data_IF_144436887970
#
_entry.id   IF_144436887970
#
_cell.length_a   1.000
_cell.length_b   1.000
_cell.length_c   1.000
_cell.angle_alpha   90.00
_cell.angle_beta   90.00
_cell.angle_gamma   90.00
#
_symmetry.space_group_name_H-M   'P 1'
#
loop_
_entity.id
_entity.type
_entity.pdbx_description
1 polymer ?
#
# COMPACT_ATOMS: atom_id res chain seq x y z
N UNK A 1 -21.33 -34.49 -36.95
CA UNK A 1 -20.44 -33.12 -37.64
C UNK A 1 -21.73 -32.30 -37.78
N UNK A 2 -22.34 -32.68 -38.92
CA UNK A 2 -23.13 -30.87 -39.62
C UNK A 2 -23.98 -30.84 -38.29
N UNK A 3 -24.23 -30.75 -37.30
CA UNK A 3 -25.46 -30.22 -36.43
C UNK A 3 -24.45 -29.11 -35.38
N UNK A 4 -23.65 -29.90 -35.19
CA UNK A 4 -22.12 -29.13 -34.44
C UNK A 4 -21.69 -28.05 -34.88
N UNK A 5 -21.84 -27.63 -36.50
CA UNK A 5 -21.44 -26.19 -37.04
C UNK A 5 -22.78 -25.38 -36.86
N UNK A 6 -23.80 -25.96 -37.15
CA UNK A 6 -24.75 -25.38 -37.23
C UNK A 6 -25.67 -24.07 -35.96
N UNK A 7 -25.44 -25.52 -34.90
CA UNK A 7 -25.22 -24.87 -33.59
C UNK A 7 -24.15 -23.82 -32.61
N UNK A 8 -23.17 -23.95 -33.63
CA UNK A 8 -21.61 -23.00 -33.27
C UNK A 8 -22.25 -21.64 -34.49
N UNK A 9 -22.77 -21.74 -35.41
CA UNK A 9 -23.46 -20.46 -35.96
C UNK A 9 -24.33 -19.90 -35.44
N UNK A 10 -25.21 -20.62 -34.78
CA UNK A 10 -26.21 -20.08 -34.35
C UNK A 10 -25.87 -19.26 -33.39
N UNK A 11 -24.83 -19.75 -32.14
CA UNK A 11 -24.19 -19.01 -30.86
C UNK A 11 -23.79 -18.10 -31.89
N UNK A 12 -22.80 -18.13 -32.66
CA UNK A 12 -22.03 -16.69 -32.92
C UNK A 12 -22.69 -15.41 -34.08
N UNK A 13 -24.08 -16.12 -34.60
CA UNK A 13 -24.83 -14.88 -35.11
C UNK A 13 -25.88 -14.06 -34.05
N UNK A 14 -25.98 -14.25 -32.86
CA UNK A 14 -26.20 -13.86 -31.78
C UNK A 14 -25.35 -12.80 -31.14
N UNK A 15 -25.34 -11.49 -31.92
CA UNK A 15 -24.91 -10.28 -31.24
C UNK A 15 -25.67 -9.66 -30.42
N UNK A 16 -25.77 -8.99 -29.05
CA UNK A 16 -26.62 -8.48 -28.26
C UNK A 16 -26.37 -7.12 -28.88
N UNK A 17 -28.39 -7.47 -29.59
CA UNK A 17 -28.48 -6.17 -29.82
C UNK A 17 -28.97 -5.46 -28.88
N UNK A 18 -27.98 -4.33 -28.52
CA UNK A 18 -28.61 -3.34 -27.40
C UNK A 18 -29.66 -2.58 -27.57
N UNK A 19 -31.10 -2.94 -27.68
CA UNK A 19 -32.52 -2.23 -27.90
C UNK A 19 -32.33 -0.88 -27.59
N UNK A 20 -32.07 -0.23 -28.54
CA UNK A 20 -32.35 1.08 -28.67
C UNK A 20 -33.64 1.96 -28.42
N UNK A 21 -33.97 1.90 -26.87
CA UNK A 21 -35.20 3.01 -26.96
C UNK A 21 -34.88 3.74 -26.11
N UNK A 22 -35.26 4.90 -26.49
CA UNK A 22 -35.20 6.49 -25.65
C UNK A 22 -34.32 7.04 -24.49
N UNK A 23 -34.45 5.44 -23.66
CA UNK A 23 -33.67 5.34 -22.67
C UNK A 23 -32.73 5.02 -22.38
N UNK A 24 -31.55 4.57 -23.51
CA UNK A 24 -30.97 3.70 -24.05
C UNK A 24 -29.61 4.82 -23.75
N UNK A 25 -30.07 6.25 -23.92
CA UNK A 25 -28.86 7.11 -23.37
C UNK A 25 -28.23 7.02 -21.64
N UNK A 26 -29.55 7.35 -21.11
CA UNK A 26 -29.21 6.96 -19.52
C UNK A 26 -28.58 5.88 -19.19
N UNK A 27 -28.93 4.82 -19.57
CA UNK A 27 -28.35 3.44 -19.32
C UNK A 27 -26.67 3.12 -19.93
N UNK A 28 -26.58 3.82 -21.07
CA UNK A 28 -24.77 3.85 -21.75
C UNK A 28 -24.11 4.98 -20.65
N UNK A 29 -24.88 5.66 -20.53
CA UNK A 29 -24.22 6.86 -19.39
C UNK A 29 -23.94 6.31 -18.40
N UNK A 30 -24.86 5.11 -17.87
CA UNK A 30 -24.48 4.90 -16.19
C UNK A 30 -23.44 3.74 -16.84
N UNK A 31 -23.38 3.28 -17.97
CA UNK A 31 -22.21 1.92 -17.96
C UNK A 31 -20.74 2.34 -18.11
N UNK A 32 -20.65 3.88 -18.79
CA UNK A 32 -19.86 4.24 -18.97
C UNK A 32 -19.05 4.78 -17.53
N UNK A 33 -20.05 5.36 -16.64
CA UNK A 33 -19.26 5.85 -15.31
C UNK A 33 -19.19 4.49 -14.79
N UNK A 34 -20.07 3.74 -14.73
CA UNK A 34 -19.35 2.23 -13.86
C UNK A 34 -18.27 1.76 -14.07
N UNK A 35 -17.96 1.73 -15.56
CA UNK A 35 -16.31 0.97 -15.99
C UNK A 35 -15.38 2.17 -15.59
N UNK A 36 -15.56 3.11 -16.05
CA UNK A 36 -14.72 4.12 -15.55
C UNK A 36 -14.20 4.07 -13.86
N UNK A 37 -15.64 3.82 -13.02
CA UNK A 37 -14.75 3.43 -11.52
C UNK A 37 -14.47 2.29 -11.19
N UNK A 38 -14.51 1.45 -11.64
CA UNK A 38 -14.51 0.55 -11.78
C UNK A 38 -12.72 0.31 -12.53
N UNK A 39 -12.33 0.85 -12.88
CA UNK A 39 -11.19 0.46 -13.49
C UNK A 39 -10.16 1.35 -12.43
N UNK A 40 -10.86 2.71 -12.14
CA UNK A 40 -9.93 3.50 -11.09
C UNK A 40 -9.43 2.46 -10.05
N UNK A 41 -10.51 2.56 -9.51
CA UNK A 41 -10.11 1.35 -8.39
C UNK A 41 -9.38 0.37 -8.34
N UNK A 42 -9.67 -0.74 -9.28
CA UNK A 42 -8.65 -1.71 -9.78
C UNK A 42 -7.62 -1.30 -10.08
N UNK A 43 -7.00 -0.05 -10.43
CA UNK A 43 -5.60 0.56 -10.93
C UNK A 43 -5.26 1.28 -9.58
N UNK A 44 -6.14 1.92 -8.54
CA UNK A 44 -5.46 2.56 -7.17
C UNK A 44 -5.21 0.62 -6.32
N UNK A 45 -5.79 -0.09 -6.21
CA UNK A 45 -5.39 -1.02 -5.63
C UNK A 45 -3.99 -2.05 -6.10
N UNK A 46 -4.36 -1.94 -7.28
CA UNK A 46 -2.55 -2.38 -7.74
C UNK A 46 -1.37 -1.99 -7.69
N UNK A 47 -1.92 -0.16 -7.77
CA UNK A 47 -0.59 0.79 -7.20
C UNK A 47 -0.55 0.32 -5.64
N UNK A 48 -1.38 0.53 -4.85
CA UNK A 48 -1.00 0.19 -3.33
C UNK A 48 -0.33 -1.24 -2.89
N UNK A 49 -0.82 -2.00 -3.92
CA UNK A 49 -0.29 -3.35 -3.62
C UNK A 49 1.15 -3.50 -4.27
N UNK A 50 1.52 -2.71 -5.50
CA UNK A 50 2.93 -2.53 -5.82
C UNK A 50 3.84 -1.58 -4.40
N UNK A 51 3.36 -0.34 -4.29
CA UNK A 51 3.90 0.21 -3.41
C UNK A 51 3.97 -0.07 -2.06
N UNK A 52 2.95 -1.52 -1.67
CA UNK A 52 3.33 -1.93 -0.46
C UNK A 52 4.60 -3.13 -0.37
N UNK A 53 4.81 -3.39 -1.73
CA UNK A 53 5.24 -5.03 -1.93
C UNK A 53 6.83 -3.95 -1.98
N UNK A 54 7.03 -3.21 -2.98
CA UNK A 54 8.70 -2.28 -2.95
C UNK A 54 9.05 -1.54 -2.06
N UNK A 55 8.21 -1.16 -0.88
CA UNK A 55 8.60 -0.71 0.12
C UNK A 55 9.55 -1.89 0.95
N UNK A 56 8.76 -2.58 0.80
CA UNK A 56 9.47 -4.04 1.67
C UNK A 56 10.73 -3.72 1.38
N UNK A 57 11.22 -4.04 -0.28
CA UNK A 57 12.53 -4.03 -0.52
C UNK A 57 13.43 -3.12 -0.16
N UNK A 58 12.84 -1.76 -0.23
CA UNK A 58 13.72 -0.40 -0.14
C UNK A 58 14.36 -0.56 1.17
N UNK A 59 13.64 -1.39 2.54
CA UNK A 59 14.15 -1.12 3.69
C UNK A 59 15.07 -1.84 3.93
N UNK A 60 15.35 -2.75 2.80
CA UNK A 60 16.59 -3.75 2.90
C UNK A 60 18.14 -3.38 2.67
N UNK A 61 18.48 -2.42 1.46
CA UNK A 61 19.73 -2.02 0.74
C UNK A 61 20.48 -0.84 1.85
N UNK A 62 19.34 -0.33 2.34
CA UNK A 62 20.55 0.51 3.39
C UNK A 62 21.28 0.34 4.39
N UNK A 63 21.19 -1.11 4.75
CA UNK A 63 21.73 -2.21 5.79
C UNK A 63 22.59 -3.34 5.49
N UNK A 64 23.65 -2.68 5.08
CA UNK A 64 25.11 -3.76 4.76
C UNK A 64 26.26 -2.14 4.56
N UNK A 65 27.31 -2.94 5.79
CA UNK A 65 28.38 -2.44 5.11
C UNK A 65 28.93 -1.50 6.07
N UNK A 66 29.74 -2.01 7.51
CA UNK A 66 30.74 -1.10 8.09
C UNK A 66 30.87 0.63 8.46
N UNK A 67 31.08 0.64 9.42
CA UNK A 67 31.65 2.06 9.91
C UNK A 67 33.24 2.02 10.12
N UNK A 68 33.34 3.32 10.58
CA UNK A 68 33.63 4.71 10.96
C UNK A 68 33.85 5.81 9.46
N UNK A 69 33.42 6.38 9.26
CA UNK A 69 33.69 7.66 8.37
C UNK A 69 33.09 9.19 8.54
N UNK A 70 33.42 9.86 8.67
CA UNK A 70 33.12 11.48 9.05
C UNK A 70 33.31 12.15 7.39
N UNK A 71 32.15 12.40 6.81
CA UNK A 71 32.51 13.12 5.53
C UNK A 71 31.10 14.11 5.23
N UNK A 72 31.68 15.72 5.84
CA UNK A 72 30.93 16.52 5.70
C UNK A 72 30.19 16.76 4.19
N UNK A 73 29.09 17.27 3.90
CA UNK A 73 28.64 18.47 3.19
C UNK A 73 27.28 18.29 3.08
N UNK A 74 26.54 18.96 3.34
CA UNK A 74 25.10 19.42 2.97
C UNK A 74 24.39 20.06 4.17
N UNK A 75 25.16 21.52 4.65
CA UNK A 75 24.09 22.06 5.19
C UNK A 75 23.17 22.45 5.42
N UNK A 76 22.13 22.14 5.80
CA UNK A 76 20.57 23.09 5.94
C UNK A 76 20.71 22.84 7.39
N UNK A 77 21.18 23.84 8.71
CA UNK A 77 21.06 24.29 9.67
C UNK A 77 20.05 25.27 10.06
N UNK A 78 18.69 23.73 10.08
CA UNK A 78 17.38 24.93 10.96
C UNK A 78 17.60 24.23 11.97
N UNK A 79 18.61 25.31 13.20
CA UNK A 79 17.88 25.53 14.28
C UNK A 79 17.69 24.25 15.32
N UNK A 80 18.31 24.03 16.15
CA UNK A 80 18.38 23.37 17.88
C UNK A 80 16.86 23.11 17.74
N UNK A 81 16.53 21.88 17.23
CA UNK A 81 15.32 21.12 17.72
C UNK A 81 16.54 19.94 18.18
N UNK A 82 16.84 20.15 19.73
CA UNK A 82 17.39 18.86 20.25
C UNK A 82 16.32 17.77 20.36
N UNK A 83 15.52 17.36 19.35
CA UNK A 83 14.79 16.03 19.27
C UNK A 83 16.12 14.96 19.83
N UNK A 84 16.18 14.40 21.14
CA UNK A 84 16.65 13.27 20.77
C UNK A 84 16.53 12.18 20.41
N UNK A 85 17.78 12.14 19.07
CA UNK A 85 17.85 11.53 17.94
C UNK A 85 17.57 9.81 18.74
N UNK A 86 16.59 9.48 19.17
CA UNK A 86 16.57 7.95 19.70
C UNK A 86 16.41 7.02 18.21
N UNK A 87 17.57 6.45 18.75
CA UNK A 87 17.92 5.27 17.44
C UNK A 87 16.74 4.35 17.72
N UNK A 88 16.18 3.63 16.61
CA UNK A 88 15.65 2.32 16.37
C UNK A 88 15.89 1.19 17.78
N UNK A 89 17.74 0.94 17.59
CA UNK A 89 17.76 0.26 18.46
C UNK A 89 17.31 0.47 19.71
N UNK A 90 18.24 1.72 20.39
CA UNK A 90 17.42 1.68 21.90
C UNK A 90 15.98 1.69 21.97
N UNK A 91 14.80 2.06 20.93
CA UNK A 91 13.47 2.13 21.32
C UNK A 91 13.05 0.44 20.99
N UNK A 92 13.66 -0.33 20.50
CA UNK A 92 13.64 -1.86 20.45
C UNK A 92 13.86 -2.27 21.87
N UNK A 93 15.17 -2.03 22.58
CA UNK A 93 15.44 -2.20 23.55
C UNK A 93 14.76 -2.41 24.72
N UNK A 94 14.28 -0.55 24.66
CA UNK A 94 13.31 0.04 25.92
C UNK A 94 12.01 -1.06 25.77
N UNK A 95 11.69 -1.32 24.60
CA UNK A 95 10.66 -1.98 24.34
C UNK A 95 9.97 -3.70 24.43
N UNK A 96 11.20 -4.24 24.78
CA UNK A 96 11.70 -5.22 24.34
C UNK A 96 11.07 -5.92 23.31
N UNK A 97 11.63 -5.56 22.16
CA UNK A 97 11.57 -5.33 21.23
C UNK A 97 10.12 -5.85 20.22
N UNK A 98 9.28 -4.71 20.69
CA UNK A 98 8.05 -4.53 20.90
C UNK A 98 6.83 -5.65 21.76
N UNK A 99 7.41 -5.94 22.13
CA UNK A 99 6.58 -7.55 22.97
C UNK A 99 5.76 -7.29 23.47
N UNK A 100 4.76 -8.18 23.17
CA UNK A 100 3.16 -8.01 23.65
C UNK A 100 2.75 -7.66 24.98
N UNK A 101 3.97 -8.46 25.42
CA UNK A 101 3.32 -8.30 27.37
C UNK A 101 3.76 -6.38 27.42
N UNK A 102 4.43 -6.09 26.80
CA UNK A 102 5.03 -4.03 27.00
C UNK A 102 3.83 -3.71 26.15
N UNK A 103 3.01 -4.54 25.72
CA UNK A 103 1.52 -3.16 24.83
C UNK A 103 0.33 -3.44 25.60
N UNK A 104 0.40 -1.80 25.54
CA UNK A 104 -1.08 -0.59 26.74
C UNK A 104 -2.09 -0.94 25.59
N UNK A 105 -2.39 -1.13 24.36
CA UNK A 105 -3.32 -1.08 23.18
C UNK A 105 -2.99 -1.04 21.89
N UNK A 106 -3.84 -0.84 21.01
CA UNK A 106 -3.70 -0.66 19.31
C UNK A 106 -5.17 0.01 19.07
N UNK A 107 -5.39 1.11 18.49
CA UNK A 107 -6.41 1.77 18.06
C UNK A 107 -5.98 2.72 16.57
N UNK A 108 -6.83 3.60 16.48
CA UNK A 108 -6.57 4.74 15.66
C UNK A 108 -5.29 5.76 15.11
N UNK A 109 -3.99 5.54 16.67
CA UNK A 109 -2.81 5.79 16.99
C UNK A 109 -1.98 4.62 16.88
N UNK A 110 -2.16 3.50 16.01
CA UNK A 110 -1.38 2.41 16.18
C UNK A 110 -1.12 1.70 17.48
N UNK A 111 0.18 0.51 17.44
CA UNK A 111 0.35 0.01 18.72
C UNK A 111 0.68 1.07 19.63
N UNK A 112 0.17 1.15 20.97
CA UNK A 112 1.05 1.56 22.26
C UNK A 112 2.18 0.95 23.25
N UNK A 113 3.21 1.28 23.13
CA UNK A 113 3.71 0.44 23.78
C UNK A 113 4.78 1.03 25.35
N UNK A 114 4.79 0.11 26.42
CA UNK A 114 5.41 0.58 27.75
C UNK A 114 6.64 0.25 27.46
N UNK A 115 7.72 1.98 27.42
CA UNK A 115 8.74 1.82 27.70
C UNK A 115 9.36 1.61 29.38
N UNK A 116 10.34 0.94 29.47
CA UNK A 116 11.58 0.55 30.64
C UNK A 116 12.86 1.47 30.63
N UNK A 117 12.57 2.43 30.90
CA UNK A 117 13.65 3.01 30.80
C UNK A 117 14.77 2.45 32.01
N UNK A 118 15.73 1.99 31.20
CA UNK A 118 16.98 1.53 31.62
C UNK A 118 18.28 2.65 31.76
N UNK A 119 18.36 3.19 33.12
CA UNK A 119 18.73 4.07 33.80
C UNK A 119 20.34 3.48 33.44
N UNK A 120 21.32 4.31 32.25
CA UNK A 120 22.38 3.56 32.71
C UNK A 120 23.48 5.05 33.68
N UNK A 121 23.37 3.95 34.53
CA UNK A 121 24.60 4.73 35.93
C UNK A 121 26.54 4.45 35.25
#
# INVERSE_FOLDING_TARGET
MLKIVTKILFIAGKSPTTKNSKNGNHVVKIVIVTIGTCVGLITLLILLYVKRKNMRQLKRSITHGTGPQERNNGETKMDEIDLPLLDFTTLAIATNNFSDANKLGQGGFGSVYKVQLITLD
#
